data_IF_868711633833
#
_entry.id   IF_868711633833
#
_cell.length_a   1.000
_cell.length_b   1.000
_cell.length_c   1.000
_cell.angle_alpha   90.00
_cell.angle_beta   90.00
_cell.angle_gamma   90.00
#
_symmetry.space_group_name_H-M   'P 1'
#
loop_
_entity.id
_entity.type
_entity.pdbx_description
1 polymer ?
#
# COMPACT_ATOMS: atom_id res chain seq x y z
N UNK A 1 -11.04 15.71 5.71
CA UNK A 1 -10.95 13.93 5.20
C UNK A 1 -9.62 13.72 4.62
N UNK A 2 -8.98 12.41 5.39
CA UNK A 2 -8.07 11.58 5.25
C UNK A 2 -8.12 11.12 3.94
N UNK A 3 -7.31 11.43 3.10
CA UNK A 3 -7.42 10.22 1.65
C UNK A 3 -6.29 9.36 1.40
N UNK A 4 -6.26 8.41 0.90
CA UNK A 4 -5.61 7.24 0.72
C UNK A 4 -4.03 8.09 0.21
N UNK A 5 -4.14 9.16 -0.33
CA UNK A 5 -2.46 9.76 -0.72
C UNK A 5 -1.88 10.10 0.05
N UNK A 6 -2.52 10.51 1.50
CA UNK A 6 -1.97 11.96 2.61
C UNK A 6 -0.83 10.77 2.86
N UNK A 7 0.69 11.47 2.82
CA UNK A 7 1.70 10.95 3.56
C UNK A 7 1.28 10.35 4.79
N UNK A 8 2.26 9.57 5.49
CA UNK A 8 1.68 9.19 6.75
C UNK A 8 0.82 8.35 7.56
N UNK A 9 -0.17 8.72 6.30
CA UNK A 9 -1.68 7.84 6.75
C UNK A 9 -1.71 6.44 6.82
N UNK A 10 -2.14 5.71 7.67
CA UNK A 10 -2.29 4.26 7.55
C UNK A 10 -3.67 3.55 7.47
N UNK A 11 -3.20 2.81 6.01
CA UNK A 11 -4.50 1.93 5.26
C UNK A 11 -4.47 0.90 5.55
N UNK A 12 -5.61 0.29 5.63
CA UNK A 12 -6.01 -1.52 5.98
C UNK A 12 -6.03 -1.71 4.29
N UNK A 13 -5.50 -3.08 4.28
CA UNK A 13 -5.90 -3.89 3.07
C UNK A 13 -6.47 -5.26 3.50
N UNK A 14 -7.82 -4.91 2.60
CA UNK A 14 -8.30 -6.61 3.31
C UNK A 14 -8.56 -7.51 1.98
N UNK A 15 -8.16 -8.40 1.31
CA UNK A 15 -7.45 -9.54 0.75
C UNK A 15 -9.01 -9.57 0.52
N UNK A 16 -9.53 -10.03 -0.67
CA UNK A 16 -11.33 -10.36 -1.07
C UNK A 16 -10.66 -11.82 -1.68
N UNK A 17 -9.77 -12.39 -2.15
CA UNK A 17 -9.25 -13.56 -2.83
C UNK A 17 -8.04 -14.01 -2.18
N UNK A 18 -7.82 -15.28 -2.65
CA UNK A 18 -6.83 -16.57 -2.01
C UNK A 18 -5.37 -15.31 -2.75
N UNK A 19 -4.35 -15.66 -1.66
CA UNK A 19 -3.12 -14.91 -1.56
C UNK A 19 -2.40 -15.91 -3.01
N UNK A 20 -1.64 -15.01 -3.68
CA UNK A 20 -0.58 -15.64 -4.49
C UNK A 20 0.99 -15.24 -3.95
N UNK A 21 1.74 -16.20 -3.10
CA UNK A 21 2.84 -16.20 -2.44
C UNK A 21 3.92 -16.98 -3.01
N UNK A 22 5.51 -15.69 -3.08
CA UNK A 22 6.16 -16.73 -3.28
C UNK A 22 7.35 -16.57 -2.62
N UNK A 23 7.56 -17.40 -1.57
CA UNK A 23 8.81 -17.26 -0.54
C UNK A 23 10.39 -17.23 -1.03
N UNK A 24 10.75 -17.33 -2.25
CA UNK A 24 11.93 -17.30 -2.89
C UNK A 24 12.30 -17.91 -4.18
N UNK A 25 13.51 -17.43 -4.62
CA UNK A 25 13.40 -17.53 -5.85
C UNK A 25 13.39 -18.87 -6.90
N UNK A 26 13.19 -19.94 -6.06
CA UNK A 26 12.98 -21.07 -6.61
C UNK A 26 12.11 -21.72 -5.91
N UNK A 27 11.32 -21.43 -5.04
CA UNK A 27 9.69 -21.72 -4.36
C UNK A 27 8.78 -21.82 -5.52
N UNK A 28 7.73 -22.22 -5.71
CA UNK A 28 6.42 -22.67 -6.63
C UNK A 28 5.89 -21.34 -6.41
N UNK A 29 5.14 -20.68 -6.81
CA UNK A 29 3.96 -19.87 -6.88
C UNK A 29 2.54 -20.25 -5.68
N UNK A 30 2.82 -20.48 -4.39
CA UNK A 30 0.94 -20.65 -3.64
C UNK A 30 0.56 -19.86 -3.37
N UNK A 31 -1.13 -20.89 -3.56
CA UNK A 31 -2.43 -20.03 -3.01
C UNK A 31 -2.48 -20.35 -1.65
N UNK A 32 -2.63 -19.14 -0.60
CA UNK A 32 -2.84 -18.91 0.15
C UNK A 32 -3.95 -18.41 0.59
N UNK A 33 -5.19 -19.58 1.28
CA UNK A 33 -6.39 -18.86 1.53
C UNK A 33 -6.74 -17.89 2.69
N UNK A 34 -5.43 -17.19 3.26
CA UNK A 34 -5.59 -16.58 4.28
C UNK A 34 -5.98 -15.07 3.94
N UNK A 35 -7.05 -14.26 4.04
CA UNK A 35 -7.74 -13.04 3.96
C UNK A 35 -7.58 -12.64 5.18
N UNK A 36 -6.50 -12.43 6.12
CA UNK A 36 -6.08 -11.96 7.15
C UNK A 36 -5.84 -10.33 6.90
N UNK A 37 -6.67 -9.14 7.00
CA UNK A 37 -6.40 -7.92 6.83
C UNK A 37 -4.99 -7.60 7.60
N UNK A 38 -4.14 -5.92 6.87
CA UNK A 38 -2.92 -5.76 6.90
C UNK A 38 -3.04 -4.25 7.42
N UNK A 39 -2.17 -3.83 7.49
CA UNK A 39 -1.94 -1.86 7.33
C UNK A 39 -0.40 -1.64 6.96
N UNK A 40 -0.64 -0.25 5.77
CA UNK A 40 0.33 -0.30 5.83
C UNK A 40 0.71 1.48 5.97
N UNK A 41 1.71 2.12 6.01
CA UNK A 41 1.69 3.18 6.47
C UNK A 41 2.18 3.88 4.89
N UNK A 42 1.29 4.77 4.46
CA UNK A 42 1.50 5.56 2.78
C UNK A 42 2.92 6.19 3.31
N UNK A 43 4.55 5.75 2.60
CA UNK A 43 5.35 6.63 2.32
C UNK A 43 5.70 7.34 1.20
N UNK A 44 5.10 7.26 0.36
CA UNK A 44 5.07 7.62 -1.08
C UNK A 44 4.08 6.96 -2.13
N UNK A 45 4.01 7.99 -3.69
CA UNK A 45 3.39 7.92 -4.70
C UNK A 45 4.79 6.24 -5.49
N UNK A 46 3.72 5.96 -6.19
CA UNK A 46 4.80 4.88 -7.36
C UNK A 46 4.77 6.06 -8.65
N UNK A 47 5.63 6.68 -9.23
CA UNK A 47 5.57 7.41 -10.01
C UNK A 47 6.52 6.91 -11.07
N UNK A 48 5.83 7.02 -12.72
CA UNK A 48 6.46 6.91 -13.80
C UNK A 48 6.83 8.11 -14.48
N UNK A 49 7.66 8.69 -14.48
CA UNK A 49 7.58 10.30 -14.68
C UNK A 49 6.47 11.03 -14.10
N UNK A 50 5.71 11.49 -14.84
CA UNK A 50 4.55 12.31 -14.64
C UNK A 50 3.57 10.81 -14.05
N UNK A 51 3.29 9.86 -14.48
CA UNK A 51 2.46 8.94 -14.11
C UNK A 51 2.50 8.82 -12.45
N UNK A 52 1.35 9.11 -11.68
CA UNK A 52 1.32 7.99 -10.38
C UNK A 52 0.34 7.10 -10.88
N UNK A 53 0.51 5.94 -10.48
CA UNK A 53 0.11 4.80 -10.88
C UNK A 53 -0.25 3.47 -9.38
N UNK A 54 0.30 4.40 -8.26
CA UNK A 54 -0.07 3.46 -7.02
C UNK A 54 0.51 4.50 -5.89
N UNK A 55 0.44 3.49 -4.57
CA UNK A 55 1.23 4.35 -3.33
C UNK A 55 1.61 3.11 -3.29
N UNK A 56 3.00 3.61 -2.18
CA UNK A 56 3.43 2.51 -1.19
C UNK A 56 4.02 3.11 0.07
N UNK A 57 4.57 1.81 0.88
CA UNK A 57 5.27 2.50 2.02
C UNK A 57 4.97 0.82 3.26
N UNK A 58 5.44 0.66 4.23
CA UNK A 58 6.02 -0.09 4.80
C UNK A 58 4.75 -0.48 5.78
N UNK A 59 4.23 -2.06 5.63
CA UNK A 59 3.86 -3.11 6.74
C UNK A 59 4.15 -2.20 7.85
N UNK A 60 2.60 -1.90 8.97
CA UNK A 60 3.34 -1.62 10.33
C UNK A 60 2.28 -2.32 11.10
N UNK A 61 1.29 -3.32 10.72
CA UNK A 61 0.66 -4.45 11.43
C UNK A 61 -0.21 -5.47 10.59
N UNK A 62 -0.02 -6.32 10.62
CA UNK A 62 -0.94 -7.46 10.00
C UNK A 62 -0.02 -9.18 10.27
N UNK A 63 -0.21 -9.89 9.37
CA UNK A 63 0.06 -11.29 9.72
C UNK A 63 1.74 -11.12 9.50
N UNK A 64 2.30 -12.22 10.13
CA UNK A 64 4.02 -12.29 9.37
C UNK A 64 4.63 -12.26 8.88
N UNK A 65 3.60 -12.95 7.09
CA UNK A 65 4.08 -12.63 6.30
C UNK A 65 4.40 -11.48 5.64
N UNK A 66 3.84 -10.54 6.10
CA UNK A 66 3.84 -8.97 5.73
C UNK A 66 5.00 -8.29 6.52
N UNK A 67 5.44 -8.69 7.94
CA UNK A 67 5.73 -7.80 8.66
C UNK A 67 7.07 -7.76 8.10
N UNK A 68 7.45 -5.89 8.28
CA UNK A 68 9.25 -5.61 7.98
C UNK A 68 8.93 -5.74 6.25
N UNK A 69 7.77 -5.84 5.36
CA UNK A 69 7.73 -5.65 3.95
C UNK A 69 7.39 -4.84 3.84
N UNK A 70 7.43 -4.11 2.49
CA UNK A 70 6.61 -3.11 1.51
C UNK A 70 5.33 -2.99 1.08
N UNK A 71 4.62 -2.74 1.53
CA UNK A 71 3.06 -2.99 0.83
C UNK A 71 3.54 -1.03 -0.49
N UNK A 72 2.75 -2.36 -1.42
CA UNK A 72 2.38 -1.32 -2.91
C UNK A 72 1.28 -1.29 -3.83
N UNK A 73 0.36 -0.65 -3.46
CA UNK A 73 -1.02 -0.62 -3.95
C UNK A 73 -0.90 0.48 -5.40
N UNK A 74 -2.32 -0.67 -6.28
CA UNK A 74 -2.28 -0.03 -7.45
C UNK A 74 -3.45 0.64 -7.96
N UNK A 75 -3.29 1.74 -8.57
CA UNK A 75 -4.22 2.31 -9.06
C UNK A 75 -5.30 1.40 -10.40
N UNK A 76 -6.47 1.63 -10.12
CA UNK A 76 -7.59 1.03 -10.70
C UNK A 76 -8.02 1.56 -12.52
N UNK A 77 -8.12 1.08 -13.08
CA UNK A 77 -8.94 1.58 -14.39
C UNK A 77 -10.14 1.91 -14.11
N UNK A 78 -10.66 1.59 -13.09
CA UNK A 78 -12.21 2.20 -12.23
C UNK A 78 -12.37 3.24 -11.99
N UNK A 79 -11.25 4.35 -11.98
CA UNK A 79 -11.41 5.67 -11.95
C UNK A 79 -11.19 6.58 -10.91
N UNK A 80 -11.12 5.53 -9.84
CA UNK A 80 -10.64 5.53 -8.59
C UNK A 80 -9.62 6.78 -8.45
N UNK A 81 -10.00 7.95 -7.73
CA UNK A 81 -9.09 8.98 -7.37
C UNK A 81 -8.46 9.00 -6.32
N UNK A 82 -7.19 8.63 -5.80
CA UNK A 82 -6.89 8.48 -4.05
C UNK A 82 -6.43 10.10 -3.80
N UNK A 83 -6.41 10.91 -4.61
CA UNK A 83 -6.24 12.22 -4.43
C UNK A 83 -7.45 12.60 -3.04
N UNK A 84 -8.66 11.96 -3.68
CA UNK A 84 -10.21 12.52 -2.87
C UNK A 84 -10.76 11.61 -2.30
N UNK A 85 -10.07 10.06 -2.76
CA UNK A 85 -10.99 8.76 -2.08
C UNK A 85 -10.34 8.35 -0.79
N UNK A 86 -10.96 8.29 0.48
CA UNK A 86 -10.48 7.35 1.43
C UNK A 86 -10.80 5.71 1.45
N UNK A 87 -11.29 5.35 0.68
CA UNK A 87 -11.71 3.86 0.16
C UNK A 87 -11.64 3.38 -1.02
N UNK A 88 -11.38 2.24 -1.40
CA UNK A 88 -10.84 1.99 -2.93
C UNK A 88 -11.18 0.40 -3.10
N UNK A 89 -10.91 0.06 -4.02
CA UNK A 89 -10.23 -1.53 -4.39
C UNK A 89 -9.09 -1.15 -5.09
N UNK A 90 -8.19 -1.78 -4.62
CA UNK A 90 -6.94 -2.20 -5.53
C UNK A 90 -5.97 -3.27 -5.49
N UNK A 91 -5.15 -3.51 -6.95
CA UNK A 91 -4.45 -4.64 -6.88
C UNK A 91 -3.22 -4.12 -5.73
N UNK A 92 -2.81 -5.38 -4.83
CA UNK A 92 -1.44 -4.94 -4.20
C UNK A 92 -0.79 -5.76 -4.39
N UNK A 93 0.82 -5.68 -3.91
CA UNK A 93 1.84 -6.24 -4.29
C UNK A 93 2.79 -6.01 -2.74
N UNK A 94 2.90 -7.04 -1.99
CA UNK A 94 4.14 -6.76 -0.40
C UNK A 94 5.21 -7.85 -1.08
N UNK A 95 6.35 -7.13 -0.81
CA UNK A 95 7.78 -7.49 -0.63
C UNK A 95 9.18 -6.58 -0.22
N UNK A 96 9.93 -7.11 -0.58
CA UNK A 96 10.94 -6.78 -0.05
C UNK A 96 11.32 -5.09 -0.10
N UNK A 97 10.55 -4.65 -1.18
CA UNK A 97 10.79 -3.39 -1.46
C UNK A 97 9.10 -2.62 -2.55
N UNK A 98 9.17 -1.21 -2.68
CA UNK A 98 8.23 -0.66 -3.69
C UNK A 98 8.41 -1.60 -4.78
N UNK A 99 7.16 -1.42 -5.93
CA UNK A 99 6.96 -2.36 -6.75
C UNK A 99 7.33 -1.05 -8.13
N UNK A 100 8.14 -1.92 -9.12
CA UNK A 100 8.30 -0.76 -10.12
C UNK A 100 7.30 -1.20 -11.25
N UNK A 101 7.71 -0.29 -12.25
CA UNK A 101 6.79 -0.46 -13.59
C UNK A 101 7.23 -1.94 -14.35
N UNK A 102 6.67 -1.85 -14.79
CA UNK A 102 6.73 -3.05 -16.30
C UNK A 102 5.90 -2.30 -17.52
N UNK A 103 6.89 -1.72 -18.41
CA UNK A 103 6.39 -1.31 -19.42
C UNK A 103 5.98 -2.58 -20.71
N UNK A 104 6.18 -3.90 -20.59
CA UNK A 104 5.46 -4.75 -21.37
C UNK A 104 4.30 -4.84 -21.35
N UNK A 105 3.32 -4.35 -20.41
CA UNK A 105 2.02 -4.07 -20.13
C UNK A 105 1.30 -2.81 -19.37
N UNK A 106 -0.06 -2.27 -19.50
CA UNK A 106 -0.41 -1.23 -19.51
C UNK A 106 -0.32 -1.47 -17.67
N UNK A 107 -0.65 -0.10 -17.32
CA UNK A 107 0.16 -0.16 -15.34
C UNK A 107 -0.74 -0.77 -14.85
N UNK A 108 -2.28 -0.43 -15.18
CA UNK A 108 -3.46 -0.86 -14.75
C UNK A 108 -3.12 -2.45 -15.04
N UNK A 109 -2.57 -2.93 -15.64
CA UNK A 109 -3.03 -4.35 -15.74
C UNK A 109 -1.96 -5.39 -14.27
N UNK A 110 -2.64 -6.47 -13.77
CA UNK A 110 -1.77 -6.98 -12.60
C UNK A 110 -0.36 -7.55 -13.21
N UNK A 111 0.47 -7.62 -13.96
CA UNK A 111 2.19 -7.60 -14.57
C UNK A 111 2.00 -6.34 -15.19
N UNK A 112 1.45 -5.20 -14.76
CA UNK A 112 1.99 -3.77 -15.33
C UNK A 112 2.99 -3.33 -13.82
N UNK A 113 3.16 -4.40 -13.23
CA UNK A 113 4.51 -3.67 -12.20
C UNK A 113 4.85 -5.10 -11.87
N UNK A 114 6.70 -5.15 -11.29
CA UNK A 114 7.51 -5.91 -10.85
C UNK A 114 7.84 -5.74 -9.57
N UNK A 115 7.81 -6.61 -8.72
CA UNK A 115 8.58 -6.64 -7.79
C UNK A 115 10.31 -7.73 -7.82
N UNK A 116 11.38 -6.24 -6.91
CA UNK A 116 12.39 -7.26 -6.71
C UNK A 116 12.78 -8.15 -5.65
N UNK A 117 13.38 -9.42 -5.50
CA UNK A 117 13.35 -9.78 -4.54
C UNK A 117 12.26 -11.09 -3.92
N UNK A 118 12.72 -11.73 -2.70
CA UNK A 118 11.67 -12.47 -2.20
C UNK A 118 11.30 -12.31 -0.83
N UNK A 119 10.59 -12.45 0.11
CA UNK A 119 8.87 -13.22 -0.39
C UNK A 119 8.27 -12.21 -0.63
N UNK A 120 7.52 -12.37 -1.82
CA UNK A 120 6.66 -11.56 -1.98
C UNK A 120 4.90 -12.05 -2.16
N UNK A 121 4.04 -11.06 -1.70
CA UNK A 121 2.61 -11.70 -1.87
C UNK A 121 1.92 -10.50 -3.04
N UNK A 122 1.03 -11.38 -3.83
CA UNK A 122 -0.34 -10.35 -4.39
C UNK A 122 -1.37 -10.77 -5.02
N UNK A 123 -2.15 -9.83 -4.89
CA UNK A 123 -3.48 -10.55 -4.84
C UNK A 123 -4.22 -8.62 -5.06
N UNK A 124 -5.69 -8.64 -4.94
CA UNK A 124 -6.67 -7.61 -4.73
C UNK A 124 -7.47 -7.97 -3.44
N UNK A 125 -7.80 -6.62 -3.48
CA UNK A 125 -8.78 -5.98 -1.97
C UNK A 125 -9.41 -4.90 -2.35
N UNK A 126 -10.00 -4.52 -0.88
CA UNK A 126 -10.21 -3.50 -0.36
C UNK A 126 -9.19 -2.46 0.03
N UNK A 127 -8.91 -1.32 0.08
CA UNK A 127 -8.38 -0.37 0.99
C UNK A 127 -9.38 0.54 1.37
N UNK A 128 -8.31 0.93 2.44
CA UNK A 128 -9.50 1.72 3.22
C UNK A 128 -8.30 2.77 4.24
N UNK A 129 -8.68 4.13 4.69
CA UNK A 129 -8.63 4.60 5.42
C UNK A 129 -8.53 4.63 7.02
N UNK A 130 -7.96 4.46 7.93
CA UNK A 130 -8.62 3.30 9.20
C UNK A 130 -7.38 4.82 10.13
N UNK A 131 -7.00 5.36 10.30
CA UNK A 131 -6.58 6.36 10.89
C UNK A 131 -5.95 7.70 10.21
N UNK A 132 -6.18 9.07 10.82
CA UNK A 132 -5.69 10.43 10.42
C UNK A 132 -4.51 10.67 11.69
N UNK A 133 -3.19 10.71 10.77
CA UNK A 133 -2.24 11.13 11.83
C UNK A 133 -2.62 12.42 12.10
N UNK A 134 -2.81 12.83 13.05
CA UNK A 134 -3.39 14.60 13.47
C UNK A 134 -1.69 15.26 13.35
N UNK A 135 -2.35 16.04 12.65
CA UNK A 135 -1.47 17.39 11.73
C UNK A 135 -0.47 17.73 12.93
N UNK A 136 0.94 17.05 13.01
CA UNK A 136 2.31 17.53 13.62
C UNK A 136 2.41 18.92 13.75
N UNK A 137 1.49 19.78 13.99
CA UNK A 137 1.53 21.24 14.60
C UNK A 137 0.54 21.91 15.34
N UNK A 138 0.32 21.64 16.55
CA UNK A 138 -0.31 21.77 17.77
C UNK A 138 -0.10 21.74 18.90
N UNK A 139 1.58 21.68 18.87
CA UNK A 139 2.10 21.83 20.53
C UNK A 139 3.13 23.00 20.79
N UNK A 140 3.33 24.35 20.25
CA UNK A 140 4.04 25.36 20.71
C UNK A 140 3.21 26.72 20.32
N UNK A 141 2.27 26.79 21.69
CA UNK A 141 1.82 28.42 21.76
C UNK A 141 2.71 28.48 23.45
N UNK A 142 2.61 29.79 23.73
CA UNK A 142 3.22 29.90 24.81
C UNK A 142 2.65 30.15 25.81
N UNK A 143 3.08 29.61 27.24
CA UNK A 143 1.98 29.95 28.49
C UNK A 143 2.69 31.45 28.72
N UNK A 144 1.53 32.74 28.61
CA UNK A 144 2.27 33.96 28.88
C UNK A 144 1.19 33.89 30.36
N UNK A 145 1.39 33.66 31.23
CA UNK A 145 1.22 34.01 32.74
C UNK A 145 1.88 33.50 34.13
N UNK A 146 2.13 35.38 34.61
CA UNK A 146 2.22 35.33 35.81
C UNK A 146 3.34 34.82 36.88
N UNK A 147 4.23 36.01 37.28
CA UNK A 147 4.30 36.65 38.49
C UNK A 147 5.16 37.84 38.19
#
# INVERSE_FOLDING_TARGET
MTVLSTFGTLVRVTPWDDLQCQLGPDAAVELVADRTPFVFRVDGWLEDGHIRYGLHGPVVDGPERCRGLVCSILTRADGSDWRVESSSSANFKVGPGAVRRDHRYDFRHPEGTTLSGYPWVSRFGEVEVISNVPDAKSAASPDSATR
#
